data_IF_739323561026
#
_entry.id   IF_739323561026
#
_cell.length_a   1.000
_cell.length_b   1.000
_cell.length_c   1.000
_cell.angle_alpha   90.00
_cell.angle_beta   90.00
_cell.angle_gamma   90.00
#
_symmetry.space_group_name_H-M   'P 1'
#
loop_
_entity.id
_entity.type
_entity.pdbx_description
1 polymer ?
#
# COMPACT_ATOMS: atom_id res chain seq x y z
N UNK A 1 18.02 -6.26 -6.96
CA UNK A 1 17.43 -7.72 -7.97
C UNK A 1 16.89 -8.96 -6.85
N UNK A 2 17.60 -9.61 -6.52
CA UNK A 2 17.61 -10.96 -6.00
C UNK A 2 16.35 -11.08 -5.00
N UNK A 3 16.65 -10.52 -3.95
CA UNK A 3 15.85 -9.91 -2.92
C UNK A 3 14.17 -9.79 -3.37
N UNK A 4 13.70 -8.80 -4.18
CA UNK A 4 12.51 -8.14 -4.79
C UNK A 4 11.88 -9.66 -5.73
N UNK A 5 12.69 -10.44 -6.26
CA UNK A 5 12.09 -11.71 -7.43
C UNK A 5 11.82 -12.68 -6.47
N UNK A 6 12.38 -12.53 -4.73
CA UNK A 6 12.15 -13.65 -3.94
C UNK A 6 10.55 -13.36 -3.60
N UNK A 7 10.88 -12.31 -2.80
CA UNK A 7 9.36 -11.33 -2.63
C UNK A 7 8.29 -11.57 -3.19
N UNK A 8 8.32 -10.93 -4.53
CA UNK A 8 7.45 -11.51 -5.26
C UNK A 8 7.10 -13.01 -5.99
N UNK A 9 7.99 -13.99 -5.87
CA UNK A 9 7.83 -15.43 -5.62
C UNK A 9 6.61 -15.90 -4.28
N UNK A 10 7.23 -15.40 -3.32
CA UNK A 10 6.65 -15.71 -2.04
C UNK A 10 5.01 -15.46 -1.63
N UNK A 11 4.85 -13.79 -2.61
CA UNK A 11 2.86 -13.81 -2.64
C UNK A 11 2.46 -14.26 -3.83
N UNK A 12 3.03 -14.94 -4.66
CA UNK A 12 2.84 -16.22 -5.83
C UNK A 12 2.32 -17.33 -5.36
N UNK A 13 3.15 -17.58 -3.95
CA UNK A 13 2.55 -19.11 -3.43
C UNK A 13 1.27 -18.63 -2.93
N UNK A 14 0.79 -17.55 -1.89
CA UNK A 14 -0.28 -17.15 -1.25
C UNK A 14 -1.45 -17.29 -2.14
N UNK A 15 -1.64 -17.38 -3.52
CA UNK A 15 -2.87 -17.85 -4.43
C UNK A 15 -2.87 -18.88 -4.66
N UNK A 16 -1.67 -19.74 -4.19
CA UNK A 16 -1.67 -21.68 -4.40
C UNK A 16 -2.42 -22.14 -3.17
N UNK A 17 -2.76 -21.32 -2.30
CA UNK A 17 -2.67 -22.07 -1.14
C UNK A 17 -4.60 -21.40 -0.34
N UNK A 18 -4.95 -21.41 -0.59
CA UNK A 18 -6.73 -20.70 -0.15
C UNK A 18 -7.28 -21.97 0.33
N UNK A 19 -6.50 -23.14 0.32
CA UNK A 19 -7.13 -23.94 1.68
C UNK A 19 -5.81 -24.67 2.55
N UNK A 20 -5.72 -24.55 3.07
CA UNK A 20 -4.58 -25.03 4.15
C UNK A 20 -3.16 -24.47 4.12
N UNK A 21 -2.95 -23.30 4.87
CA UNK A 21 -1.93 -22.94 4.76
C UNK A 21 -0.76 -23.75 6.17
N UNK A 22 0.26 -24.33 5.46
CA UNK A 22 1.59 -24.75 5.49
C UNK A 22 2.06 -23.34 6.11
N UNK A 23 1.86 -23.38 6.89
CA UNK A 23 3.50 -21.94 7.84
C UNK A 23 4.44 -22.20 7.15
N UNK A 24 4.88 -21.84 6.18
CA UNK A 24 5.89 -21.37 5.60
C UNK A 24 6.69 -20.13 6.84
N UNK A 25 8.02 -19.85 6.76
CA UNK A 25 8.55 -18.90 7.80
C UNK A 25 7.97 -17.67 6.87
N UNK A 26 7.04 -17.16 7.82
CA UNK A 26 7.19 -15.59 7.13
C UNK A 26 8.08 -14.98 7.37
N UNK A 27 8.91 -14.35 6.23
CA UNK A 27 10.09 -14.23 5.75
C UNK A 27 10.15 -12.19 6.22
N UNK A 28 10.53 -12.04 7.94
CA UNK A 28 10.16 -10.76 8.27
C UNK A 28 10.92 -9.74 7.32
N UNK A 29 10.32 -8.87 6.32
CA UNK A 29 10.28 -8.24 5.41
C UNK A 29 10.70 -6.76 6.27
N UNK A 30 11.84 -6.16 5.95
CA UNK A 30 12.18 -4.86 6.87
C UNK A 30 11.48 -3.37 5.40
N UNK A 31 10.93 -2.59 6.57
CA UNK A 31 9.60 -1.42 6.00
C UNK A 31 10.44 -1.13 4.50
N UNK A 32 12.24 -0.72 4.54
CA UNK A 32 12.44 -0.19 3.29
C UNK A 32 12.40 -1.44 2.04
N UNK A 33 12.28 -2.88 2.24
CA UNK A 33 11.75 -3.79 1.62
C UNK A 33 10.29 -4.01 0.67
N UNK A 34 9.78 -3.57 1.78
CA UNK A 34 7.92 -3.19 1.88
C UNK A 34 7.53 -2.38 0.74
N UNK A 35 8.54 -1.00 0.72
CA UNK A 35 8.33 0.37 0.44
C UNK A 35 8.85 -0.08 -1.03
N UNK A 36 10.09 -0.79 -1.37
CA UNK A 36 9.78 -1.17 -2.72
C UNK A 36 9.47 -2.18 -3.51
N UNK A 37 8.69 -2.65 -2.56
CA UNK A 37 7.77 -3.85 -3.48
C UNK A 37 6.43 -2.98 -3.81
N UNK A 38 6.16 -2.22 -3.40
CA UNK A 38 4.83 -1.25 -3.12
C UNK A 38 5.42 -0.61 -4.72
N UNK A 39 6.49 0.27 -4.40
CA UNK A 39 7.50 0.13 -5.88
C UNK A 39 7.26 -0.14 -7.25
N UNK A 40 7.21 -1.68 -6.96
CA UNK A 40 7.75 -1.76 -8.17
C UNK A 40 6.00 -2.63 -8.62
N UNK A 41 5.45 -2.77 -7.77
CA UNK A 41 4.10 -3.20 -8.07
C UNK A 41 2.91 -1.99 -8.46
N UNK A 42 3.14 -0.72 -8.21
CA UNK A 42 2.70 0.45 -8.78
C UNK A 42 3.23 1.03 -9.67
N UNK A 43 5.11 1.12 -9.82
CA UNK A 43 5.25 1.69 -11.08
C UNK A 43 6.24 1.01 -12.07
N UNK A 44 5.78 -1.14 -11.95
CA UNK A 44 6.07 -1.45 -13.30
C UNK A 44 4.86 -2.61 -12.96
N UNK A 45 4.52 -3.31 -12.42
CA UNK A 45 3.18 -4.04 -13.11
C UNK A 45 2.08 -3.70 -13.15
N UNK A 46 1.84 -2.39 -12.75
CA UNK A 46 0.77 -1.55 -13.21
C UNK A 46 1.04 -0.95 -14.17
N UNK A 47 2.55 -0.36 -15.06
CA UNK A 47 2.11 0.28 -15.68
C UNK A 47 2.60 -0.61 -16.98
N UNK A 48 3.19 -1.56 -17.06
CA UNK A 48 3.03 -2.86 -17.81
C UNK A 48 2.45 -3.85 -17.56
N UNK A 49 0.76 -3.83 -17.46
CA UNK A 49 0.20 -4.75 -17.90
C UNK A 49 -0.05 -5.58 -19.42
N UNK A 50 0.81 -4.90 -20.23
CA UNK A 50 1.18 -6.01 -21.42
C UNK A 50 2.46 -6.40 -21.37
N UNK A 51 3.24 -6.02 -20.13
CA UNK A 51 4.47 -7.03 -20.18
C UNK A 51 4.82 -8.38 -19.57
N UNK A 52 4.43 -9.23 -20.40
CA UNK A 52 4.69 -10.41 -19.65
C UNK A 52 6.04 -10.85 -20.23
N UNK A 53 7.22 -11.03 -19.36
CA UNK A 53 8.53 -11.77 -19.87
C UNK A 53 8.06 -13.48 -20.27
N UNK A 54 6.72 -13.74 -20.52
CA UNK A 54 6.30 -15.13 -21.52
C UNK A 54 5.50 -14.81 -22.15
N UNK A 55 6.19 -14.91 -23.58
CA UNK A 55 5.68 -14.27 -24.65
C UNK A 55 4.39 -15.17 -25.32
N UNK A 56 3.64 -15.63 -24.53
CA UNK A 56 2.13 -16.56 -24.94
C UNK A 56 1.38 -16.49 -23.47
N UNK A 57 1.90 -15.54 -22.61
CA UNK A 57 0.76 -14.73 -21.52
C UNK A 57 -0.52 -14.09 -21.99
N UNK A 58 -1.42 -13.94 -22.16
CA UNK A 58 -2.41 -13.41 -22.28
C UNK A 58 -2.43 -11.65 -21.56
N UNK A 59 -2.30 -10.54 -22.16
CA UNK A 59 -2.54 -9.46 -21.45
C UNK A 59 -3.73 -9.33 -20.87
N UNK A 60 -3.42 -8.61 -19.53
CA UNK A 60 -4.22 -8.66 -18.27
C UNK A 60 -5.45 -7.77 -18.50
N UNK A 61 -6.66 -7.82 -18.22
CA UNK A 61 -7.44 -6.44 -18.78
C UNK A 61 -7.58 -5.53 -17.13
N UNK A 62 -7.99 -4.86 -17.41
CA UNK A 62 -7.56 -3.51 -16.03
C UNK A 62 -8.59 -4.12 -14.70
N UNK A 63 -9.68 -5.17 -14.99
CA UNK A 63 -10.07 -5.30 -13.69
C UNK A 63 -9.43 -6.52 -13.01
N UNK A 64 -8.97 -7.43 -13.97
CA UNK A 64 -7.87 -8.42 -13.55
C UNK A 64 -6.40 -7.77 -12.63
N UNK A 65 -5.92 -6.74 -13.43
CA UNK A 65 -4.89 -5.71 -12.48
C UNK A 65 -5.61 -5.31 -11.45
N UNK A 66 -6.66 -4.76 -11.54
CA UNK A 66 -6.28 -4.19 -10.07
C UNK A 66 -7.08 -5.45 -9.20
N UNK A 67 -7.78 -6.37 -9.16
CA UNK A 67 -7.46 -7.35 -8.21
C UNK A 67 -6.41 -7.89 -8.15
N UNK A 68 -5.61 -7.99 -8.75
CA UNK A 68 -4.23 -8.86 -8.53
C UNK A 68 -3.53 -8.09 -7.71
N UNK A 69 -3.39 -6.39 -8.09
CA UNK A 69 -2.65 -5.38 -7.22
C UNK A 69 -3.64 -5.72 -5.58
N UNK A 70 -4.80 -4.97 -5.48
CA UNK A 70 -4.98 -5.40 -4.63
C UNK A 70 -5.07 -6.59 -3.58
N UNK A 71 -4.88 -7.73 -4.03
CA UNK A 71 -4.20 -8.92 -3.50
C UNK A 71 -2.73 -8.62 -2.59
N UNK A 72 -1.96 -7.98 -4.29
CA UNK A 72 -0.43 -8.19 -3.73
C UNK A 72 -0.47 -6.77 -2.44
N UNK A 73 -0.94 -5.82 -2.73
CA UNK A 73 -1.13 -4.56 -1.64
C UNK A 73 -1.69 -4.86 -0.11
N UNK A 74 -2.84 -5.57 -0.07
CA UNK A 74 -3.02 -6.13 0.87
C UNK A 74 -2.02 -7.13 1.69
N UNK A 75 -1.43 -7.89 0.97
CA UNK A 75 -0.32 -8.90 1.76
C UNK A 75 0.78 -7.90 2.11
N UNK A 76 1.66 -7.06 1.27
CA UNK A 76 2.13 -6.32 1.76
C UNK A 76 1.68 -5.26 3.25
N UNK A 77 0.33 -4.76 3.27
CA UNK A 77 0.32 -4.47 4.24
C UNK A 77 0.08 -5.12 5.71
N UNK A 78 -0.34 -6.18 5.20
CA UNK A 78 -0.65 -6.87 6.43
C UNK A 78 1.37 -7.33 6.81
N UNK A 79 2.04 -7.17 6.21
CA UNK A 79 3.55 -7.55 6.72
C UNK A 79 3.80 -5.98 7.28
N UNK A 80 3.53 -4.76 6.74
CA UNK A 80 4.13 -3.76 6.73
C UNK A 80 3.11 -3.22 8.51
N UNK A 81 2.07 -4.07 8.82
CA UNK A 81 1.34 -4.00 10.22
C UNK A 81 2.36 -4.92 11.47
N UNK A 82 2.79 -5.51 10.87
CA UNK A 82 3.21 -6.90 11.61
C UNK A 82 4.34 -5.70 11.81
N UNK A 83 5.36 -5.60 11.00
CA UNK A 83 6.57 -4.89 10.35
C UNK A 83 6.72 -3.82 11.98
N UNK A 84 5.52 -3.11 11.68
CA UNK A 84 5.27 -1.84 12.73
C UNK A 84 4.44 -2.20 14.45
N UNK A 85 4.11 -3.42 14.58
CA UNK A 85 3.60 -4.40 15.98
C UNK A 85 4.38 -4.51 16.47
N UNK A 86 5.51 -5.72 15.32
CA UNK A 86 6.21 -6.52 16.36
C UNK A 86 7.14 -5.55 17.61
N UNK A 87 7.64 -4.36 17.27
CA UNK A 87 8.58 -3.60 18.54
C UNK A 87 7.67 -3.14 18.89
N UNK A 88 6.55 -3.86 19.63
CA UNK A 88 5.98 -3.88 20.72
C UNK A 88 5.48 -4.38 21.76
N UNK A 89 6.54 -6.25 21.63
CA UNK A 89 6.12 -7.28 21.83
C UNK A 89 7.71 -7.79 22.74
N UNK A 90 8.66 -6.52 23.14
CA UNK A 90 9.94 -7.19 23.27
C UNK A 90 10.99 -6.54 22.88
N UNK A 91 11.06 -5.79 22.02
CA UNK A 91 12.69 -5.48 21.69
C UNK A 91 12.01 -3.79 21.83
N UNK A 92 12.57 -2.77 22.90
CA UNK A 92 12.60 -1.29 22.70
C UNK A 92 13.69 -0.72 21.91
N UNK A 93 13.38 -1.30 20.54
CA UNK A 93 14.01 -0.52 19.80
C UNK A 93 12.74 0.99 19.36
N UNK A 94 13.22 1.94 20.05
CA UNK A 94 12.51 3.20 19.33
C UNK A 94 13.19 3.49 17.80
N UNK A 95 12.11 3.41 17.22
CA UNK A 95 12.07 3.79 15.73
C UNK A 95 12.61 4.89 15.24
N UNK A 96 13.89 4.89 14.21
CA UNK A 96 13.70 6.00 13.73
C UNK A 96 12.67 7.13 13.38
N UNK A 97 12.91 8.43 13.17
CA UNK A 97 12.07 9.28 12.83
C UNK A 97 12.12 9.36 11.02
N UNK A 98 13.27 8.79 10.48
CA UNK A 98 13.66 8.11 9.24
C UNK A 98 12.25 7.21 8.99
N UNK A 99 12.36 6.08 9.82
CA UNK A 99 11.54 4.86 9.71
C UNK A 99 10.20 5.37 9.48
N UNK A 100 9.80 5.80 10.44
CA UNK A 100 8.27 6.15 10.61
C UNK A 100 7.99 7.88 8.95
N UNK A 101 8.72 8.21 8.99
CA UNK A 101 8.91 8.87 7.81
C UNK A 101 8.60 8.00 6.48
N UNK A 102 9.04 6.74 6.33
CA UNK A 102 9.17 5.86 5.24
C UNK A 102 7.63 5.13 5.54
N UNK A 103 7.33 4.86 6.37
CA UNK A 103 5.60 4.65 6.86
C UNK A 103 4.53 5.27 6.32
N UNK A 104 4.75 6.69 6.94
CA UNK A 104 3.57 7.96 5.90
C UNK A 104 3.75 7.46 4.51
N UNK A 105 5.35 7.90 3.97
CA UNK A 105 5.54 7.99 2.73
C UNK A 105 5.06 6.75 2.11
N UNK A 106 5.08 5.65 2.42
CA UNK A 106 4.26 4.26 2.02
C UNK A 106 3.03 4.36 2.17
N UNK A 107 2.39 4.99 3.60
CA UNK A 107 0.76 4.71 3.25
C UNK A 107 0.29 5.81 2.14
N UNK A 108 0.57 7.03 2.23
CA UNK A 108 -0.19 8.05 1.40
C UNK A 108 0.35 7.57 -0.09
N UNK A 109 1.35 6.41 -0.84
CA UNK A 109 1.33 6.39 -1.85
C UNK A 109 0.03 5.09 -2.07
N UNK A 110 -0.10 4.42 -0.95
CA UNK A 110 -1.43 3.34 -1.07
C UNK A 110 -2.79 4.26 -0.81
N UNK A 111 -2.77 5.59 -0.72
CA UNK A 111 -3.79 6.53 -0.76
C UNK A 111 -3.85 7.26 -2.30
N UNK A 112 -3.00 7.54 -2.57
CA UNK A 112 -3.14 7.88 -4.21
C UNK A 112 -3.93 6.53 -5.20
N UNK A 113 -3.00 5.59 -4.66
CA UNK A 113 -2.95 4.12 -5.70
C UNK A 113 -4.54 3.71 -5.38
N UNK A 114 -5.17 4.07 -4.03
CA UNK A 114 -7.16 3.63 -4.13
C UNK A 114 -7.35 5.08 -5.16
N UNK A 115 -7.46 6.32 -4.76
CA UNK A 115 -7.34 7.15 -5.60
C UNK A 115 -7.61 6.86 -7.10
N UNK A 116 -6.54 6.36 -7.46
CA UNK A 116 -6.30 6.51 -8.65
C UNK A 116 -7.30 5.30 -9.30
N UNK A 117 -7.33 3.91 -8.66
CA UNK A 117 -8.27 3.53 -8.80
C UNK A 117 -9.52 2.86 -8.93
N UNK A 118 -10.18 4.33 -7.53
CA UNK A 118 -11.87 4.97 -7.86
C UNK A 118 -11.71 5.40 -9.03
N UNK A 119 -10.87 6.16 -9.84
CA UNK A 119 -10.68 6.65 -10.97
C UNK A 119 -11.14 6.30 -12.65
N UNK A 120 -10.02 5.42 -12.19
CA UNK A 120 -10.30 4.16 -13.33
C UNK A 120 -10.98 3.08 -13.64
N UNK A 121 -11.78 2.67 -12.33
CA UNK A 121 -12.32 1.53 -12.07
C UNK A 121 -14.07 2.65 -12.13
N UNK A 122 -14.01 3.49 -12.40
CA UNK A 122 -15.34 4.54 -12.12
C UNK A 122 -16.24 4.32 -13.13
N UNK A 123 -15.69 3.80 -14.81
CA UNK A 123 -16.94 3.87 -15.63
C UNK A 123 -16.83 2.11 -15.87
N UNK A 124 -16.44 1.56 -15.07
CA UNK A 124 -16.89 0.34 -15.20
C UNK A 124 -18.22 0.11 -14.62
N UNK A 125 -19.08 -1.28 -15.37
CA UNK A 125 -20.07 -1.63 -14.63
C UNK A 125 -20.30 -1.80 -13.40
N UNK A 126 -21.22 -1.77 -12.37
CA UNK A 126 -21.37 -1.25 -11.34
C UNK A 126 -21.15 -2.95 -11.23
N UNK A 127 -21.80 -4.20 -11.89
CA UNK A 127 -21.73 -5.23 -11.77
C UNK A 127 -20.42 -5.84 -10.94
N UNK A 128 -19.63 -5.52 -12.21
CA UNK A 128 -17.94 -5.86 -12.11
C UNK A 128 -17.01 -5.03 -10.88
N UNK A 129 -17.73 -4.37 -10.47
CA UNK A 129 -16.35 -3.80 -9.18
C UNK A 129 -17.76 -2.86 -8.46
N UNK A 130 -17.43 -3.29 -7.10
CA UNK A 130 -17.65 -2.90 -5.58
C UNK A 130 -17.28 -1.30 -5.47
N UNK A 131 -18.12 -0.44 -6.09
CA UNK A 131 -17.83 0.84 -5.38
C UNK A 131 -17.51 1.21 -3.93
N UNK A 132 -18.71 0.48 -3.54
CA UNK A 132 -17.95 0.32 -1.67
C UNK A 132 -17.18 -0.01 -1.01
N UNK A 133 -16.21 -1.24 -2.07
CA UNK A 133 -15.14 -1.30 -1.76
C UNK A 133 -13.76 -0.77 -1.47
N UNK A 134 -14.01 -0.25 -3.10
CA UNK A 134 -12.70 0.90 -3.01
C UNK A 134 -13.06 2.22 -2.27
N UNK A 135 -14.07 3.00 -1.68
CA UNK A 135 -14.24 3.58 -0.47
C UNK A 135 -13.35 3.25 0.83
N UNK A 136 -13.88 2.25 1.30
CA UNK A 136 -13.56 1.44 2.29
C UNK A 136 -12.36 1.38 2.63
N UNK A 137 -11.37 0.72 1.21
CA UNK A 137 -9.63 0.92 0.94
C UNK A 137 -9.23 1.95 0.94
N UNK A 138 -9.57 3.15 1.18
CA UNK A 138 -9.33 4.59 0.57
C UNK A 138 -10.11 5.26 2.10
N UNK A 139 -10.16 4.98 3.02
CA UNK A 139 -11.00 5.13 3.96
C UNK A 139 -9.91 4.53 4.97
N UNK A 140 -9.69 3.22 4.81
CA UNK A 140 -8.48 2.64 6.03
C UNK A 140 -7.16 2.92 5.30
N UNK A 141 -6.59 3.32 4.34
CA UNK A 141 -5.45 3.90 3.95
C UNK A 141 -5.47 5.04 4.92
N UNK A 142 -6.06 5.86 4.72
CA UNK A 142 -6.24 7.28 5.03
C UNK A 142 -5.80 7.45 6.82
N UNK A 143 -6.48 6.50 7.01
CA UNK A 143 -6.70 5.97 8.54
C UNK A 143 -5.48 5.47 9.10
N UNK A 144 -4.86 4.41 8.36
CA UNK A 144 -3.57 4.33 8.32
C UNK A 144 -2.17 5.02 8.08
N UNK A 145 -2.25 5.80 7.36
CA UNK A 145 -1.85 7.26 7.21
C UNK A 145 -1.85 7.61 8.71
N UNK A 146 -3.16 8.50 8.95
CA UNK A 146 -2.90 9.68 10.18
C UNK A 146 -2.29 8.96 11.73
N UNK A 147 -2.63 7.26 11.92
CA UNK A 147 -2.24 6.84 12.75
C UNK A 147 -0.74 6.82 12.53
N UNK A 148 -0.29 6.31 11.67
CA UNK A 148 1.73 6.53 11.41
C UNK A 148 1.88 7.97 11.71
N UNK A 149 1.62 9.19 10.94
CA UNK A 149 1.67 10.34 11.92
C UNK A 149 1.18 10.72 13.30
N UNK A 150 0.42 10.30 13.71
CA UNK A 150 0.06 10.69 15.22
C UNK A 150 0.93 9.39 16.10
N UNK A 151 1.50 8.25 16.00
CA UNK A 151 2.80 7.59 16.56
C UNK A 151 4.07 7.49 16.05
N UNK A 152 4.32 9.07 15.59
CA UNK A 152 5.52 9.38 15.52
C UNK A 152 5.74 10.49 16.93
N UNK A 153 6.78 9.99 17.79
CA UNK A 153 6.97 11.01 18.99
C UNK A 153 7.65 12.20 18.68
N UNK A 154 8.15 12.54 17.28
CA UNK A 154 9.10 13.64 17.28
C UNK A 154 8.85 13.95 15.52
N UNK A 155 7.16 14.03 14.90
CA UNK A 155 6.76 14.34 13.98
C UNK A 155 7.37 16.21 13.50
N UNK A 156 8.05 16.60 13.83
CA UNK A 156 9.05 17.83 14.10
C UNK A 156 10.45 17.77 14.05
N UNK A 157 11.00 16.90 14.76
CA UNK A 157 12.63 17.08 14.69
C UNK A 157 12.99 16.11 13.38
N UNK A 158 13.01 16.45 12.14
CA UNK A 158 12.93 16.24 10.97
C UNK A 158 14.84 16.23 10.16
N UNK A 159 15.30 15.81 10.04
CA UNK A 159 16.85 15.50 9.73
C UNK A 159 16.41 17.25 8.51
N UNK A 160 18.17 17.85 8.43
CA UNK A 160 18.11 19.07 6.60
C UNK A 160 18.11 18.27 5.27
N UNK A 161 17.31 17.09 5.55
CA UNK A 161 17.34 16.70 4.26
C UNK A 161 16.06 16.77 3.17
N UNK A 162 16.29 16.87 1.94
CA UNK A 162 14.99 17.32 0.95
C UNK A 162 14.09 16.65 1.53
N UNK A 163 13.79 15.04 2.20
CA UNK A 163 12.41 14.52 2.19
C UNK A 163 11.44 15.50 3.04
N UNK A 164 11.96 16.31 4.12
CA UNK A 164 10.71 17.25 4.84
C UNK A 164 9.55 18.28 3.70
N UNK A 165 10.15 18.98 2.66
CA UNK A 165 9.59 19.48 1.84
C UNK A 165 8.70 18.40 1.29
N UNK A 166 8.66 17.06 0.76
CA UNK A 166 8.16 16.09 0.22
C UNK A 166 6.89 15.95 0.90
N UNK A 167 7.29 15.77 2.61
CA UNK A 167 6.63 14.97 3.39
C UNK A 167 5.31 15.85 3.84
N UNK A 168 5.70 17.48 3.77
CA UNK A 168 4.61 18.76 4.25
C UNK A 168 3.34 18.57 2.96
N UNK A 169 4.29 18.55 1.75
CA UNK A 169 3.42 18.35 0.53
C UNK A 169 2.27 17.01 0.60
N UNK A 170 2.75 16.22 1.16
CA UNK A 170 1.65 14.99 1.56
C UNK A 170 0.90 15.16 2.08
N UNK A 171 1.43 15.73 3.83
CA UNK A 171 0.14 16.14 4.66
C UNK A 171 -0.40 16.82 4.02
N UNK A 172 -0.27 18.05 3.48
CA UNK A 172 -1.35 18.56 3.06
C UNK A 172 -2.26 18.05 1.69
N UNK A 173 -1.88 16.75 1.69
CA UNK A 173 -2.50 15.62 -0.12
C UNK A 173 -3.39 15.17 0.92
N UNK A 174 -2.81 14.27 1.69
CA UNK A 174 -3.66 13.50 2.50
C UNK A 174 -4.66 14.15 3.31
N UNK A 175 -4.47 15.32 3.56
CA UNK A 175 -5.30 16.18 4.24
C UNK A 175 -6.57 16.71 3.50
N UNK A 176 -6.47 16.98 2.13
CA UNK A 176 -7.46 16.92 1.35
C UNK A 176 -7.87 15.40 0.91
N UNK A 177 -7.63 15.22 0.88
CA UNK A 177 -8.39 13.52 0.58
C UNK A 177 -9.11 13.15 1.27
N UNK A 178 -8.74 13.35 2.60
CA UNK A 178 -9.86 13.30 4.16
C UNK A 178 -10.75 13.78 3.91
N UNK A 179 -10.52 15.37 3.68
CA UNK A 179 -11.78 16.39 3.99
C UNK A 179 -12.50 15.95 2.80
N UNK A 180 -12.34 15.61 1.22
CA UNK A 180 -13.29 15.24 -0.20
C UNK A 180 -14.11 14.25 0.57
N UNK A 181 -13.50 12.69 1.03
CA UNK A 181 -13.87 11.55 1.76
C UNK A 181 -15.03 11.75 2.47
N UNK A 182 -14.57 12.86 3.42
CA UNK A 182 -15.93 13.42 4.19
C UNK A 182 -16.95 14.23 3.90
N UNK A 183 -16.94 14.73 3.29
CA UNK A 183 -17.98 15.68 1.88
C UNK A 183 -18.26 15.01 1.53
N UNK A 184 -17.98 14.11 0.88
CA UNK A 184 -18.38 13.13 -0.42
C UNK A 184 -19.96 11.96 0.89
N UNK A 185 -19.09 11.53 2.16
CA UNK A 185 -19.84 11.23 2.53
C UNK A 185 -21.66 11.46 3.41
N UNK A 186 -21.59 12.61 3.54
CA UNK A 186 -22.41 13.85 4.08
C UNK A 186 -23.50 13.93 2.84
N UNK A 187 -22.83 14.53 1.56
CA UNK A 187 -23.48 14.77 0.11
C UNK A 187 -24.05 13.75 -0.24
N UNK A 188 -23.62 11.91 0.00
CA UNK A 188 -24.67 11.06 -0.53
C UNK A 188 -25.45 9.88 0.70
N UNK A 189 -25.58 10.63 1.63
CA UNK A 189 -26.19 10.32 2.63
C UNK A 189 -27.59 10.89 2.56
#
# INVERSE_FOLDING_TARGET
PCHLQQAMNMYKRVEADRGESKSGEVQNMTIRELNATVEHLLGRVWAYQNYHDDRTAKPMSLGEAAAYLEDRIRAVQLDLANAVGEDGRGSSSVRSSEEWALVRLFQARLVRYNVLMHHLLSDLPVQTFDRSHCYMALKTALLAYFEAWDADPSPHQFSETGIREEEAHVCDEMEAYWMLLHVSSVVLS
#
